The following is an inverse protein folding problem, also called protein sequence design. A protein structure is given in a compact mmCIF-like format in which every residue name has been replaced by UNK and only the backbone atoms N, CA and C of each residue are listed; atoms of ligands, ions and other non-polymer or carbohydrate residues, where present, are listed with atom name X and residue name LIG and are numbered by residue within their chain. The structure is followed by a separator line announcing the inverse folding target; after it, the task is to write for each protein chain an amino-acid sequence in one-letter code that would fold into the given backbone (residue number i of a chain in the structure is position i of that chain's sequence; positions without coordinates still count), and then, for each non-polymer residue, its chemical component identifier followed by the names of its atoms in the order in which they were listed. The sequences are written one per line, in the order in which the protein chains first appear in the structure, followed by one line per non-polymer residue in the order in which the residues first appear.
data_IF_944043280302
#
_entry.id   IF_944043280302
#
_cell.length_a   1.000
_cell.length_b   1.000
_cell.length_c   1.000
_cell.angle_alpha   90.00
_cell.angle_beta   90.00
_cell.angle_gamma   90.00
#
_symmetry.space_group_name_H-M   'P 1'
#
loop_
_entity.id
_entity.type
_entity.pdbx_description
1 polymer ?
#
# COMPACT_ATOMS: atom_id res chain seq x y z
N UNK A 1 -35.31 2.31 32.89
CA UNK A 1 -35.36 3.46 31.54
C UNK A 1 -33.88 3.37 31.46
N UNK A 2 -32.98 3.40 32.16
CA UNK A 2 -31.49 3.90 31.85
C UNK A 2 -31.07 2.60 30.72
N UNK A 3 -30.75 1.54 30.91
CA UNK A 3 -30.92 0.03 30.48
C UNK A 3 -30.90 -0.11 29.05
N UNK A 4 -32.06 0.45 28.76
CA UNK A 4 -32.65 0.54 27.09
C UNK A 4 -31.87 1.79 26.52
N UNK A 5 -31.85 2.33 26.79
CA UNK A 5 -30.74 3.51 26.20
C UNK A 5 -29.33 3.27 26.03
N UNK A 6 -28.92 3.30 27.13
CA UNK A 6 -27.54 2.20 27.46
C UNK A 6 -27.29 0.91 26.24
N UNK A 7 -28.12 0.23 26.06
CA UNK A 7 -28.17 -0.76 24.97
C UNK A 7 -28.74 -0.35 23.29
N UNK A 8 -29.47 0.71 23.33
CA UNK A 8 -29.22 1.72 22.32
C UNK A 8 -27.88 2.00 21.73
N UNK A 9 -27.29 2.61 22.70
CA UNK A 9 -25.87 3.41 22.19
C UNK A 9 -24.67 2.54 22.16
N UNK A 10 -25.15 1.35 22.87
CA UNK A 10 -23.85 0.65 22.64
C UNK A 10 -24.20 -0.08 20.90
N UNK A 11 -25.15 -0.70 20.84
CA UNK A 11 -25.55 -1.65 19.75
C UNK A 11 -25.09 -0.47 18.65
N UNK A 12 -25.78 1.32 18.03
CA UNK A 12 -25.03 1.75 17.25
C UNK A 12 -23.71 2.13 17.70
N UNK A 13 -22.38 2.40 18.18
CA UNK A 13 -21.60 2.29 18.61
C UNK A 13 -20.96 0.99 17.78
N UNK A 14 -20.93 -0.26 17.90
CA UNK A 14 -20.53 -1.62 17.96
C UNK A 14 -20.88 -1.46 16.02
N UNK A 15 -22.23 -1.46 15.38
CA UNK A 15 -22.57 -1.26 14.28
C UNK A 15 -21.84 -0.25 13.52
N UNK A 16 -21.77 1.24 13.88
CA UNK A 16 -21.21 2.10 13.59
C UNK A 16 -18.86 1.84 13.49
N UNK A 17 -18.90 1.16 14.01
CA UNK A 17 -17.19 1.07 14.64
C UNK A 17 -16.89 -0.21 13.42
N UNK A 18 -17.46 -0.72 12.83
CA UNK A 18 -17.47 -1.55 11.73
C UNK A 18 -17.54 -0.68 10.01
N UNK A 19 -17.97 0.16 9.98
CA UNK A 19 -18.20 1.28 8.95
C UNK A 19 -17.04 1.94 8.32
N UNK A 20 -15.85 1.36 8.62
CA UNK A 20 -14.71 2.08 7.89
C UNK A 20 -14.75 1.56 6.69
N UNK A 21 -15.68 2.19 5.45
CA UNK A 21 -15.39 2.56 4.59
C UNK A 21 -14.14 3.12 4.40
N UNK A 22 -12.85 2.59 4.04
CA UNK A 22 -11.66 3.06 3.27
C UNK A 22 -12.81 3.53 1.73
N UNK A 23 -12.64 4.42 1.46
CA UNK A 23 -12.97 4.97 0.02
C UNK A 23 -12.15 4.86 -0.71
N UNK A 24 -11.88 3.75 -1.20
CA UNK A 24 -10.81 3.48 -2.29
C UNK A 24 -11.67 3.38 -3.45
N UNK A 25 -11.37 3.42 -4.52
CA UNK A 25 -11.97 3.35 -5.79
C UNK A 25 -11.84 1.62 -6.10
N UNK A 26 -12.84 1.36 -6.14
CA UNK A 26 -13.17 -0.31 -6.27
C UNK A 26 -11.95 -0.72 -7.75
N UNK A 27 -12.00 0.04 -8.56
CA UNK A 27 -11.31 -0.48 -9.88
C UNK A 27 -10.43 0.91 -10.04
N UNK A 28 -9.13 0.39 -9.88
CA UNK A 28 -8.22 1.33 -10.79
C UNK A 28 -7.29 0.99 -11.51
N UNK A 29 -7.38 2.57 -12.39
CA UNK A 29 -6.34 2.06 -13.85
C UNK A 29 -4.92 2.14 -13.55
N UNK A 30 -4.74 1.93 -12.66
CA UNK A 30 -2.96 1.73 -11.86
C UNK A 30 -2.83 0.72 -12.34
N UNK A 31 -1.82 -0.22 -12.68
CA UNK A 31 -1.11 -1.77 -12.05
C UNK A 31 -0.78 -1.74 -10.79
N UNK A 32 -1.54 -2.78 -10.29
CA UNK A 32 -1.50 -3.03 -9.07
C UNK A 32 0.59 -3.51 -8.56
N UNK A 33 0.48 -2.45 -7.69
CA UNK A 33 2.10 -2.32 -7.23
C UNK A 33 1.60 -2.75 -5.42
N UNK A 34 2.27 -4.05 -5.34
CA UNK A 34 2.41 -4.13 -3.65
C UNK A 34 2.99 -3.20 -2.79
N UNK A 35 2.81 -3.07 -1.54
CA UNK A 35 2.80 -2.19 -0.54
C UNK A 35 4.57 -2.40 -0.03
N UNK A 36 4.92 -3.76 -0.23
CA UNK A 36 6.18 -3.75 -0.14
C UNK A 36 7.11 -3.28 -1.26
N UNK A 37 6.97 -3.51 -2.59
CA UNK A 37 7.61 -3.16 -3.51
C UNK A 37 7.51 -1.54 -3.21
N UNK A 38 6.42 -0.85 -3.76
CA UNK A 38 5.96 0.57 -2.93
C UNK A 38 6.99 1.20 -1.68
N UNK A 39 7.69 0.53 -0.54
CA UNK A 39 8.47 0.86 0.20
C UNK A 39 9.72 0.58 -0.54
N UNK A 40 9.85 -0.37 -0.73
CA UNK A 40 11.17 -0.56 -1.36
C UNK A 40 11.95 0.50 -2.68
N UNK A 41 10.53 0.52 -3.14
CA UNK A 41 10.97 1.79 -4.29
C UNK A 41 10.89 3.18 -3.88
N UNK A 42 10.42 3.51 -2.59
CA UNK A 42 10.66 5.04 -1.65
C UNK A 42 11.77 4.79 -1.23
N UNK A 43 12.47 3.49 -0.77
CA UNK A 43 13.81 3.44 0.10
C UNK A 43 15.17 3.78 -0.96
N UNK A 44 14.43 3.58 -2.20
CA UNK A 44 15.76 4.05 -3.23
C UNK A 44 15.74 4.97 -4.21
N UNK A 45 14.51 5.86 -4.15
CA UNK A 45 14.40 7.34 -4.37
C UNK A 45 15.83 8.17 -4.65
N UNK A 46 16.45 8.17 -4.23
CA UNK A 46 17.78 9.13 -3.31
C UNK A 46 18.93 8.53 -3.91
N UNK A 47 18.87 7.13 -4.29
CA UNK A 47 20.13 5.96 -4.42
C UNK A 47 20.43 5.60 -5.92
N UNK A 48 21.57 5.37 -6.00
CA UNK A 48 21.94 4.87 -7.19
C UNK A 48 21.54 3.63 -7.36
N UNK A 49 21.26 3.08 -8.81
CA UNK A 49 20.89 1.82 -8.82
C UNK A 49 21.09 0.56 -8.58
N UNK A 50 22.98 0.89 -8.71
CA UNK A 50 23.47 -0.22 -8.17
C UNK A 50 23.29 -0.88 -6.58
N UNK A 51 22.87 0.49 -5.84
CA UNK A 51 22.45 0.12 -4.24
C UNK A 51 21.89 -0.95 -4.37
N UNK A 52 22.18 -1.12 -2.76
CA UNK A 52 21.01 -2.34 -2.06
C UNK A 52 21.01 -1.80 -0.81
N UNK A 53 19.82 -1.82 -0.71
CA UNK A 53 18.58 -1.78 0.49
C UNK A 53 18.14 -2.75 1.06
N UNK A 54 17.51 -2.65 2.66
CA UNK A 54 17.06 -3.54 3.02
C UNK A 54 15.56 -2.86 3.40
N UNK A 55 14.64 -4.55 3.19
CA UNK A 55 13.45 -4.06 2.86
C UNK A 55 12.81 -4.30 4.46
N UNK A 56 11.82 -3.04 4.26
CA UNK A 56 11.05 -2.91 5.38
C UNK A 56 10.16 -3.13 6.14
N UNK A 57 9.60 -4.71 5.42
CA UNK A 57 8.38 -6.05 5.35
C UNK A 57 9.17 -7.10 5.15
N UNK A 58 10.18 -7.28 4.25
CA UNK A 58 9.95 -8.71 4.55
C UNK A 58 11.77 -9.44 5.19
N UNK A 59 11.36 -10.26 6.41
CA UNK A 59 12.66 -11.30 6.80
C UNK A 59 12.47 -12.57 6.04
N UNK A 60 13.46 -12.98 5.12
CA UNK A 60 13.80 -14.54 5.02
C UNK A 60 15.03 -15.05 6.08
N UNK A 61 14.72 -16.02 6.60
CA UNK A 61 15.61 -16.87 6.84
C UNK A 61 16.79 -16.00 8.17
N UNK A 62 16.01 -15.50 8.85
CA UNK A 62 16.05 -14.83 9.80
C UNK A 62 17.00 -13.39 9.50
N UNK A 63 16.92 -12.97 8.70
CA UNK A 63 17.68 -11.54 7.70
C UNK A 63 16.62 -11.16 7.26
N UNK A 64 16.75 -9.53 7.34
CA UNK A 64 16.23 -8.59 6.54
C UNK A 64 16.38 -9.21 5.08
N UNK A 65 15.89 -9.25 4.38
CA UNK A 65 15.91 -8.88 2.84
C UNK A 65 16.80 -7.67 2.16
N UNK A 66 17.45 -8.20 1.18
CA UNK A 66 18.33 -7.22 0.86
C UNK A 66 17.54 -7.04 -1.28
N UNK A 67 17.39 -5.46 -0.91
CA UNK A 67 16.98 -5.29 -2.40
C UNK A 67 17.40 -4.44 -3.35
N UNK A 68 18.21 -4.26 -4.28
CA UNK A 68 18.81 -3.82 -4.98
C UNK A 68 17.87 -2.70 -5.91
N UNK A 69 18.49 -1.39 -5.67
CA UNK A 69 17.64 -0.27 -6.09
C UNK A 69 17.25 -0.69 -7.48
N UNK A 70 17.86 -1.00 -8.84
CA UNK A 70 17.85 -0.81 -10.54
C UNK A 70 16.66 -1.98 -10.05
N UNK A 71 16.23 -2.92 -9.62
CA UNK A 71 15.67 -4.05 -9.88
C UNK A 71 14.31 -3.74 -9.70
N UNK A 72 13.63 -2.55 -8.48
CA UNK A 72 12.19 -2.55 -7.96
C UNK A 72 12.08 -1.23 -8.76
N UNK A 73 13.35 0.05 -9.14
CA UNK A 73 13.09 1.03 -9.92
C UNK A 73 12.15 0.11 -11.87
N UNK A 74 13.10 -0.73 -11.63
CA UNK A 74 12.49 -1.25 -12.96
C UNK A 74 11.33 -1.84 -13.19
N UNK A 75 10.62 -2.53 -11.78
CA UNK A 75 9.78 -2.93 -11.43
C UNK A 75 8.40 -2.40 -11.53
N UNK A 76 8.62 -1.65 -10.60
CA UNK A 76 7.83 -0.03 -10.49
C UNK A 76 7.56 0.79 -12.16
N UNK A 77 8.44 1.06 -12.55
CA UNK A 77 8.68 1.73 -13.94
C UNK A 77 7.58 0.83 -15.47
N UNK A 78 7.90 -0.59 -15.00
CA UNK A 78 6.97 -1.18 -15.97
C UNK A 78 5.65 -1.23 -15.28
N UNK A 79 5.32 -1.50 -13.94
CA UNK A 79 3.89 -1.15 -13.70
C UNK A 79 3.38 -0.14 -14.20
N UNK A 80 3.84 1.02 -14.49
CA UNK A 80 3.75 1.91 -14.74
C UNK A 80 3.68 2.33 -16.12
N UNK A 81 4.79 1.54 -16.90
CA UNK A 81 4.16 1.63 -18.49
C UNK A 81 2.75 1.06 -18.99
N UNK A 82 2.72 -0.37 -17.91
CA UNK A 82 1.22 -0.86 -18.20
C UNK A 82 0.00 -0.42 -17.85
N UNK A 83 0.44 0.80 -16.88
CA UNK A 83 -1.00 1.74 -16.46
C UNK A 83 -1.14 2.87 -17.29
N UNK A 84 -0.38 3.04 -18.86
CA UNK A 84 -0.15 3.90 -19.20
C UNK A 84 -0.64 5.39 -18.82
N UNK A 85 -1.63 6.28 -19.17
CA UNK A 85 -2.09 7.60 -19.27
C UNK A 85 -2.78 7.51 -17.96
N UNK A 86 -3.35 6.48 -17.58
CA UNK A 86 -3.82 6.79 -16.27
C UNK A 86 -3.06 7.14 -14.99
N UNK A 87 -1.88 7.06 -15.19
CA UNK A 87 -0.61 7.03 -14.02
C UNK A 87 -0.52 9.17 -14.27
N UNK A 88 -0.97 9.86 -15.63
CA UNK A 88 -0.76 11.12 -15.70
C UNK A 88 -1.87 11.53 -14.93
N UNK A 89 -2.63 11.14 -14.35
CA UNK A 89 -4.41 11.73 -13.90
C UNK A 89 -5.17 12.22 -15.25
N UNK A 90 -5.06 10.87 -16.14
CA UNK A 90 -5.82 11.24 -17.18
C UNK A 90 -7.33 10.72 -16.69
N UNK A 91 -8.90 11.65 -16.87
CA UNK A 91 -10.04 11.25 -16.77
C UNK A 91 -10.27 10.49 -18.14
#
# INVERSE_FOLDING_TARGET
MNKVIVAAFVSAFVLGSTATFASGNLESSLAPISAKDMLDYLACKDKKPTDVVKSHTEVENGKIVRVKCGDIVALVQKAREQSGDAWQGGY
#
